data_IF_645287580201
#
_entry.id   IF_645287580201
#
_cell.length_a   1.000
_cell.length_b   1.000
_cell.length_c   1.000
_cell.angle_alpha   90.00
_cell.angle_beta   90.00
_cell.angle_gamma   90.00
#
_symmetry.space_group_name_H-M   'P 1'
#
loop_
_entity.id
_entity.type
_entity.pdbx_description
1 polymer ?
#
# COMPACT_ATOMS: atom_id res chain seq x y z
N UNK A 1 3.58 -23.94 -3.02
CA UNK A 1 3.87 -23.31 -3.49
C UNK A 1 2.96 -22.11 -3.46
N UNK A 2 1.62 -22.37 -3.84
CA UNK A 2 0.71 -21.43 -3.96
C UNK A 2 0.55 -20.43 -2.89
N UNK A 3 1.10 -20.26 -1.54
CA UNK A 3 0.37 -19.40 -0.58
C UNK A 3 1.78 -18.23 -1.03
N UNK A 4 2.75 -18.55 -1.34
CA UNK A 4 4.10 -17.75 -1.76
C UNK A 4 3.67 -16.80 -3.05
N UNK A 5 2.91 -17.27 -3.78
CA UNK A 5 2.76 -16.61 -5.00
C UNK A 5 1.46 -16.04 -4.54
N UNK A 6 0.82 -15.84 -3.91
CA UNK A 6 -0.87 -15.30 -3.25
C UNK A 6 -0.30 -14.02 -2.73
N UNK A 7 1.22 -13.98 -1.46
CA UNK A 7 1.80 -13.21 -0.45
C UNK A 7 2.12 -12.11 -1.63
N UNK A 8 2.94 -12.65 -2.84
CA UNK A 8 3.72 -11.75 -4.00
C UNK A 8 2.78 -10.66 -4.52
N UNK A 9 1.78 -11.41 -4.93
CA UNK A 9 1.12 -11.24 -5.70
C UNK A 9 0.27 -10.12 -4.97
N UNK A 10 -0.46 -10.02 -3.80
CA UNK A 10 -0.96 -8.96 -2.64
C UNK A 10 -0.18 -7.40 -2.43
N UNK A 11 1.16 -8.55 -2.38
CA UNK A 11 2.35 -7.05 -2.01
C UNK A 11 2.42 -6.25 -3.58
N UNK A 12 2.28 -6.77 -5.01
CA UNK A 12 2.53 -6.15 -5.93
C UNK A 12 1.78 -5.16 -6.09
N UNK A 13 -0.10 -5.78 -5.82
CA UNK A 13 -0.80 -5.09 -5.79
C UNK A 13 -0.99 -3.61 -5.18
N UNK A 14 -0.74 -4.01 -3.59
CA UNK A 14 -0.51 -3.20 -2.92
C UNK A 14 0.45 -1.72 -2.80
N UNK A 15 1.95 -2.48 -3.43
CA UNK A 15 2.62 -1.35 -4.37
C UNK A 15 2.25 -0.74 -4.93
N UNK A 16 1.69 -0.65 -6.15
CA UNK A 16 1.15 -0.53 -7.45
C UNK A 16 -0.49 0.78 -6.56
N UNK A 17 -0.84 0.54 -5.75
CA UNK A 17 -2.07 1.20 -5.57
C UNK A 17 -0.98 2.71 -4.70
N UNK A 18 -0.34 2.27 -3.61
CA UNK A 18 0.89 3.15 -3.54
C UNK A 18 1.14 3.97 -4.04
N UNK A 19 1.97 3.76 -5.44
CA UNK A 19 2.46 4.21 -6.05
C UNK A 19 1.27 5.22 -7.11
N UNK A 20 0.00 4.90 -7.27
CA UNK A 20 -1.28 5.01 -7.68
C UNK A 20 -1.52 6.33 -6.98
N UNK A 21 -1.88 6.26 -5.89
CA UNK A 21 -1.87 7.30 -4.69
C UNK A 21 -0.75 8.10 -4.54
N UNK A 22 0.23 8.49 -4.84
CA UNK A 22 1.15 9.35 -4.80
C UNK A 22 1.74 10.00 -6.01
N UNK A 23 1.09 9.34 -6.98
CA UNK A 23 0.70 10.35 -8.45
C UNK A 23 -0.55 11.53 -8.07
N UNK A 24 -1.68 10.84 -7.22
CA UNK A 24 -2.38 11.50 -7.29
C UNK A 24 -4.14 10.89 -8.50
N UNK A 25 -3.23 9.25 -8.81
CA UNK A 25 -4.47 8.88 -9.57
C UNK A 25 -5.51 7.90 -8.29
N UNK A 26 -5.99 8.48 -7.46
CA UNK A 26 -6.73 8.04 -6.66
C UNK A 26 -7.75 6.96 -7.00
N UNK A 27 -8.81 7.10 -7.74
CA UNK A 27 -9.46 6.58 -8.87
C UNK A 27 -8.80 5.12 -9.43
N UNK A 28 -7.28 4.84 -9.61
CA UNK A 28 -6.74 4.38 -10.67
C UNK A 28 -6.43 3.39 -9.12
N UNK A 29 -5.89 3.70 -8.15
CA UNK A 29 -5.48 3.71 -6.75
C UNK A 29 -6.38 2.96 -6.18
N UNK A 30 -7.61 3.00 -5.72
CA UNK A 30 -8.97 2.78 -5.37
C UNK A 30 -9.48 1.32 -6.63
N UNK A 31 -9.58 1.23 -7.55
CA UNK A 31 -9.50 0.21 -8.50
C UNK A 31 -8.41 -1.10 -8.48
N UNK A 32 -7.19 -0.48 -8.22
CA UNK A 32 -6.32 -1.69 -7.84
C UNK A 32 -6.38 -2.28 -6.64
N UNK A 33 -6.54 -1.31 -5.36
CA UNK A 33 -6.48 -2.17 -4.41
C UNK A 33 -8.02 -2.74 -3.98
N UNK A 34 -8.96 -2.65 -4.73
CA UNK A 34 -10.08 -3.29 -5.01
C UNK A 34 -9.64 -5.26 -5.19
N UNK A 35 -8.95 -4.63 -5.98
CA UNK A 35 -8.42 -6.43 -6.28
C UNK A 35 -7.78 -7.60 -5.64
N UNK A 36 -7.93 -7.16 -4.50
CA UNK A 36 -6.86 -7.86 -2.89
C UNK A 36 -8.42 -8.31 -2.37
N UNK A 37 -8.63 -9.55 -1.90
CA UNK A 37 -9.41 -9.65 -1.24
C UNK A 37 -9.25 -9.50 0.06
N UNK A 38 -10.51 -8.92 0.70
CA UNK A 38 -9.67 -8.68 2.17
C UNK A 38 -9.34 -9.81 3.43
N UNK A 39 -9.82 -11.20 2.79
CA UNK A 39 -9.57 -11.97 3.68
C UNK A 39 -8.07 -12.66 3.55
N UNK A 40 -7.75 -12.13 2.44
CA UNK A 40 -6.20 -12.60 1.76
C UNK A 40 -5.14 -11.96 2.62
N UNK A 41 -5.39 -10.65 3.28
CA UNK A 41 -4.35 -9.53 3.53
C UNK A 41 -5.11 -9.92 5.03
N UNK A 42 -6.01 -10.06 5.65
CA UNK A 42 -6.45 -10.28 7.19
C UNK A 42 -5.54 -10.98 8.00
N UNK A 43 -4.93 -10.45 9.15
CA UNK A 43 -4.10 -11.31 9.79
C UNK A 43 -2.56 -11.44 9.32
N UNK A 44 -2.19 -10.98 8.22
CA UNK A 44 -1.12 -10.98 7.63
C UNK A 44 -0.10 -9.58 7.46
N UNK A 45 1.24 -9.69 7.21
CA UNK A 45 2.11 -8.64 7.46
C UNK A 45 1.75 -7.41 6.71
N UNK A 46 0.44 -7.08 5.86
CA UNK A 46 0.32 -6.30 5.16
C UNK A 46 -0.97 -5.56 5.56
N UNK A 47 -2.05 -6.12 6.77
CA UNK A 47 -2.98 -5.75 7.03
C UNK A 47 -2.94 -4.35 7.26
N UNK A 48 -2.02 -4.01 8.32
CA UNK A 48 -1.71 -2.44 8.62
C UNK A 48 -1.49 -1.71 7.18
N UNK A 49 -0.46 -2.06 6.37
CA UNK A 49 -0.36 -1.38 5.25
C UNK A 49 -1.48 -1.11 3.99
N UNK A 50 -2.54 -2.56 4.15
CA UNK A 50 -3.89 -2.17 3.17
C UNK A 50 -4.60 -1.12 3.90
N UNK A 51 -4.97 -1.28 4.95
CA UNK A 51 -5.91 -0.45 5.91
C UNK A 51 -4.98 1.47 5.91
N UNK A 52 -4.43 1.24 6.44
CA UNK A 52 -3.43 2.92 6.01
C UNK A 52 -3.84 3.04 4.74
N UNK A 53 -3.24 2.35 3.40
CA UNK A 53 -3.61 2.75 2.11
C UNK A 53 -4.65 3.57 1.62
N UNK A 54 -5.85 2.34 2.50
CA UNK A 54 -7.20 2.98 1.75
C UNK A 54 -7.49 4.09 2.23
N UNK A 55 -7.35 4.65 3.54
CA UNK A 55 -7.84 5.86 4.45
C UNK A 55 -7.11 7.03 3.59
N UNK A 56 -5.73 6.27 3.73
CA UNK A 56 -5.15 7.81 2.76
C UNK A 56 -5.46 8.16 1.35
N UNK A 57 -5.96 6.96 0.42
CA UNK A 57 -7.10 7.12 -0.85
C UNK A 57 -8.09 7.49 -0.77
N UNK A 58 -8.80 7.29 0.56
CA UNK A 58 -10.19 8.08 0.85
C UNK A 58 -10.16 9.62 1.00
N UNK A 59 -9.16 9.98 1.70
CA UNK A 59 -8.62 10.82 2.16
C UNK A 59 -8.35 12.07 1.01
N UNK A 60 -7.87 11.33 -0.16
CA UNK A 60 -6.79 11.82 -1.46
C UNK A 60 -5.59 12.19 -0.72
N UNK A 61 -5.11 11.62 0.34
CA UNK A 61 -3.81 12.41 0.79
C UNK A 61 -2.71 11.56 -0.24
N UNK A 62 -1.87 12.99 -1.01
CA UNK A 62 -0.58 12.75 -1.55
C UNK A 62 0.50 12.75 -0.49
N UNK A 63 0.49 12.82 0.48
CA UNK A 63 2.18 13.24 1.49
C UNK A 63 2.14 11.51 1.47
N UNK A 64 3.98 12.17 0.98
CA UNK A 64 4.78 11.32 1.07
C UNK A 64 5.57 11.30 2.49
N UNK A 65 6.03 10.21 3.01
CA UNK A 65 6.88 10.63 4.71
C UNK A 65 7.78 10.38 4.22
N UNK A 66 8.40 12.15 4.28
CA UNK A 66 10.13 11.97 3.49
C UNK A 66 10.75 11.51 4.97
N UNK A 67 11.89 10.39 4.60
CA UNK A 67 12.74 10.29 5.62
C UNK A 67 13.51 11.00 6.02
N UNK A 68 13.63 11.83 7.37
CA UNK A 68 14.92 12.18 7.84
C UNK A 68 15.74 11.89 8.01
N UNK A 69 17.23 12.03 7.81
CA UNK A 69 18.13 11.28 8.27
C UNK A 69 18.71 11.89 9.78
N UNK A 70 19.55 10.51 10.47
CA UNK A 70 19.69 11.42 11.90
C UNK A 70 20.54 12.37 11.47
N UNK A 71 21.28 13.18 12.10
CA UNK A 71 22.39 13.98 12.05
C UNK A 71 23.62 12.91 12.13
N UNK A 72 24.25 13.07 11.16
CA UNK A 72 25.88 12.83 11.51
C UNK A 72 26.58 12.84 12.39
N UNK A 73 27.14 12.70 13.72
CA UNK A 73 28.11 12.97 14.43
C UNK A 73 29.29 12.43 14.25
N UNK A 74 30.11 13.08 14.17
CA UNK A 74 32.06 13.52 14.00
C UNK A 74 32.58 13.19 15.22
#
# INVERSE_FOLDING_TARGET
NNNADKIQYNLSIILKAETERRLGKFEEASKTLSKINLADVKDTLYDYDFKILKERINKKDISVRQYIPEPIRY
#
